data_IF_381850342103
#
_entry.id   IF_381850342103
#
_cell.length_a   1.000
_cell.length_b   1.000
_cell.length_c   1.000
_cell.angle_alpha   90.00
_cell.angle_beta   90.00
_cell.angle_gamma   90.00
#
_symmetry.space_group_name_H-M   'P 1'
#
loop_
_entity.id
_entity.type
_entity.pdbx_description
1 polymer ?
#
# COMPACT_ATOMS: atom_id res chain seq x y z
N UNK A 1 12.89 7.58 14.58
CA UNK A 1 14.24 7.21 14.87
C UNK A 1 15.20 7.89 16.23
N UNK A 2 15.67 6.58 16.52
CA UNK A 2 16.48 7.11 17.86
C UNK A 2 18.04 7.75 17.36
N UNK A 3 17.98 8.94 18.00
CA UNK A 3 19.26 9.53 17.88
C UNK A 3 20.41 8.84 18.95
N UNK A 4 21.50 8.92 18.89
CA UNK A 4 22.62 8.80 19.52
C UNK A 4 22.65 8.96 20.94
N UNK A 5 21.86 10.08 20.91
CA UNK A 5 21.77 10.86 22.53
C UNK A 5 20.96 10.35 23.34
N UNK A 6 20.07 9.49 22.68
CA UNK A 6 18.99 8.69 23.25
C UNK A 6 17.47 9.29 22.44
N UNK A 7 17.84 10.26 22.06
CA UNK A 7 16.25 10.60 21.83
C UNK A 7 15.58 10.30 20.46
N UNK A 8 14.37 10.59 20.90
CA UNK A 8 13.15 10.01 19.53
C UNK A 8 12.85 11.54 19.19
N UNK A 9 13.51 11.37 17.88
CA UNK A 9 12.82 11.84 16.70
C UNK A 9 11.93 10.86 16.19
N UNK A 10 10.61 11.59 15.87
CA UNK A 10 9.13 11.30 15.09
C UNK A 10 9.11 12.59 14.15
N UNK A 11 9.21 12.40 13.24
CA UNK A 11 8.22 13.04 11.55
C UNK A 11 7.56 12.48 10.94
N UNK A 12 6.27 13.84 10.84
CA UNK A 12 4.74 13.32 10.50
C UNK A 12 4.78 14.38 8.99
N UNK A 13 4.51 14.02 8.39
CA UNK A 13 3.91 14.72 6.94
C UNK A 13 2.64 15.37 7.33
N UNK A 14 2.28 16.13 7.54
CA UNK A 14 1.25 16.81 7.57
C UNK A 14 0.30 17.16 6.47
N UNK A 15 1.05 17.94 5.60
CA UNK A 15 0.22 18.05 4.65
C UNK A 15 0.67 18.38 3.29
N UNK A 16 0.54 18.23 1.82
CA UNK A 16 1.32 18.07 0.64
C UNK A 16 0.68 18.70 -0.11
N UNK A 17 0.63 19.24 -1.45
CA UNK A 17 0.01 20.37 -2.44
C UNK A 17 1.21 20.79 -3.32
N UNK A 18 0.13 20.57 -4.58
CA UNK A 18 1.39 21.23 -5.86
C UNK A 18 0.64 22.42 -6.17
N UNK A 19 1.68 23.55 -6.10
CA UNK A 19 0.98 24.96 -6.66
C UNK A 19 0.97 24.70 -8.15
N UNK A 20 0.02 26.06 -8.68
CA UNK A 20 0.20 26.25 -10.12
C UNK A 20 1.43 26.82 -10.55
N UNK A 21 1.73 26.03 -11.84
CA UNK A 21 2.92 26.61 -12.72
C UNK A 21 3.24 28.11 -12.46
N UNK A 22 4.55 28.39 -12.41
CA UNK A 22 5.01 30.23 -12.07
C UNK A 22 5.84 30.12 -12.53
N UNK A 23 6.43 31.54 -13.36
CA UNK A 23 7.64 31.64 -14.05
C UNK A 23 8.37 32.17 -12.82
N UNK A 24 9.66 32.32 -12.81
CA UNK A 24 10.17 32.75 -11.48
C UNK A 24 10.06 34.32 -11.15
N UNK A 25 10.35 34.90 -10.19
CA UNK A 25 10.10 35.95 -9.53
C UNK A 25 11.43 36.58 -9.74
N UNK A 26 12.28 36.63 -10.17
CA UNK A 26 13.67 36.80 -10.95
C UNK A 26 13.86 37.34 -12.00
N UNK A 27 12.58 36.85 -12.75
CA UNK A 27 12.03 37.10 -14.30
C UNK A 27 11.22 38.50 -14.57
N UNK A 28 11.43 39.31 -15.75
CA UNK A 28 10.76 40.60 -15.70
C UNK A 28 9.60 39.71 -16.64
N UNK A 29 7.98 39.76 -16.05
CA UNK A 29 7.16 38.92 -16.47
C UNK A 29 5.86 39.65 -16.50
N UNK A 30 5.48 40.13 -17.70
CA UNK A 30 4.02 40.52 -17.68
C UNK A 30 2.92 39.68 -16.81
N UNK A 31 2.79 38.42 -17.13
CA UNK A 31 2.43 37.63 -15.48
C UNK A 31 3.08 37.12 -15.43
N UNK A 32 3.17 36.45 -13.63
CA UNK A 32 3.79 35.38 -13.30
C UNK A 32 3.08 33.94 -13.88
N UNK A 33 1.81 33.50 -14.12
CA UNK A 33 1.13 32.62 -14.49
C UNK A 33 2.15 31.72 -15.72
N UNK A 34 1.92 30.43 -15.33
CA UNK A 34 3.09 29.98 -16.75
C UNK A 34 1.90 29.33 -17.09
N UNK A 35 2.06 29.48 -18.60
CA UNK A 35 0.81 28.84 -19.64
C UNK A 35 1.22 27.35 -20.60
N UNK A 36 0.31 26.56 -20.41
CA UNK A 36 0.83 25.05 -21.45
C UNK A 36 1.91 25.73 -22.54
N UNK A 37 1.38 26.70 -23.27
CA UNK A 37 1.99 27.01 -24.86
C UNK A 37 2.97 27.18 -24.39
N UNK A 38 3.46 28.41 -23.57
CA UNK A 38 4.27 28.79 -23.72
C UNK A 38 5.26 27.65 -23.16
N UNK A 39 5.34 26.71 -22.21
CA UNK A 39 6.07 25.77 -22.49
C UNK A 39 6.51 24.99 -23.53
N UNK A 40 5.44 24.68 -24.18
CA UNK A 40 5.67 23.99 -26.07
C UNK A 40 6.50 24.73 -26.74
N UNK A 41 6.43 25.85 -26.78
CA UNK A 41 7.62 26.97 -27.50
C UNK A 41 8.91 26.83 -26.73
N UNK A 42 8.89 27.15 -25.26
CA UNK A 42 10.26 27.26 -25.01
C UNK A 42 11.28 25.52 -24.54
N UNK A 43 10.21 24.52 -25.40
CA UNK A 43 11.03 22.83 -25.13
C UNK A 43 10.73 22.70 -23.60
N UNK A 44 10.30 23.81 -22.83
CA UNK A 44 10.24 23.52 -21.33
C UNK A 44 9.69 22.45 -20.70
N UNK A 45 9.53 21.97 -19.45
CA UNK A 45 8.93 21.05 -18.82
C UNK A 45 7.52 21.69 -17.69
N UNK A 46 6.12 21.90 -18.21
CA UNK A 46 5.00 22.33 -17.59
C UNK A 46 5.27 21.81 -16.02
N UNK A 47 5.57 22.37 -14.85
CA UNK A 47 5.40 21.95 -13.52
C UNK A 47 5.53 22.67 -12.24
N UNK A 48 4.74 22.74 -11.61
CA UNK A 48 4.06 23.41 -10.31
C UNK A 48 5.62 22.99 -9.00
N UNK A 49 5.77 23.64 -8.20
CA UNK A 49 6.24 23.43 -7.09
C UNK A 49 5.54 22.88 -5.71
N UNK A 50 5.95 21.71 -5.89
CA UNK A 50 5.60 20.22 -4.39
C UNK A 50 5.90 21.37 -2.99
N UNK A 51 4.64 21.60 -2.32
CA UNK A 51 5.08 21.99 -1.06
C UNK A 51 4.82 21.20 -0.09
N UNK A 52 5.62 20.86 0.95
CA UNK A 52 4.88 20.13 2.00
C UNK A 52 5.23 20.70 3.36
N UNK A 53 4.26 20.80 4.51
CA UNK A 53 4.09 20.81 5.61
C UNK A 53 4.93 19.44 6.51
N UNK A 54 5.55 19.68 7.08
CA UNK A 54 6.31 18.40 8.44
C UNK A 54 5.62 19.31 10.08
N UNK A 55 5.40 17.85 10.40
CA UNK A 55 5.40 17.95 11.80
C UNK A 55 6.43 17.43 12.55
N UNK A 56 7.41 17.89 13.41
CA UNK A 56 8.30 16.94 14.08
C UNK A 56 8.29 17.41 15.88
N UNK A 57 8.58 15.95 16.29
CA UNK A 57 8.72 15.94 17.85
C UNK A 57 9.88 15.16 18.47
N UNK A 58 10.43 15.96 19.32
CA UNK A 58 11.52 15.42 20.23
C UNK A 58 11.02 14.81 21.21
N UNK A 59 10.83 13.15 21.56
CA UNK A 59 10.39 12.58 23.01
C UNK A 59 9.21 13.12 22.99
N UNK A 60 8.62 13.41 21.79
CA UNK A 60 7.19 13.64 21.94
C UNK A 60 6.59 15.13 22.38
N UNK A 61 7.48 15.51 22.70
CA UNK A 61 7.38 17.45 22.33
C UNK A 61 7.11 17.68 21.01
N UNK A 62 5.71 17.92 20.69
CA UNK A 62 6.08 19.02 18.90
C UNK A 62 6.84 19.80 19.14
N UNK A 63 7.70 20.40 17.78
CA UNK A 63 8.66 21.35 17.39
C UNK A 63 7.92 22.25 16.33
N UNK A 64 8.51 23.55 15.68
CA UNK A 64 8.16 23.88 14.67
C UNK A 64 7.55 23.50 13.56
N UNK A 65 6.53 23.40 12.40
CA UNK A 65 5.92 22.62 11.86
C UNK A 65 6.51 23.90 10.65
N UNK A 66 7.80 23.40 9.76
CA UNK A 66 8.48 24.37 8.83
C UNK A 66 7.21 23.35 7.17
N UNK A 67 6.88 24.34 7.06
CA UNK A 67 6.37 24.71 5.23
C UNK A 67 7.67 24.04 4.31
N UNK A 68 7.87 23.65 3.39
CA UNK A 68 9.15 23.42 2.54
C UNK A 68 8.90 22.85 1.13
N UNK A 69 9.41 23.80 0.18
CA UNK A 69 9.12 23.50 -1.13
C UNK A 69 10.46 22.25 -1.68
N UNK A 70 10.03 20.75 -1.78
CA UNK A 70 10.90 19.86 -1.98
C UNK A 70 11.14 19.65 -3.57
N UNK A 71 11.20 20.61 -4.62
CA UNK A 71 10.89 20.98 -5.97
C UNK A 71 9.82 20.99 -6.76
N UNK A 72 10.02 20.61 -8.06
CA UNK A 72 8.90 21.09 -8.98
C UNK A 72 8.46 19.49 -10.04
N UNK A 73 7.00 19.05 -10.00
CA UNK A 73 6.56 18.04 -10.45
C UNK A 73 6.05 18.31 -11.95
N UNK A 74 5.78 17.64 -13.16
CA UNK A 74 4.80 17.89 -13.92
C UNK A 74 3.30 17.73 -13.89
N UNK A 75 2.46 19.11 -14.31
CA UNK A 75 1.70 19.22 -13.87
C UNK A 75 0.46 18.83 -15.14
N UNK A 76 -0.70 18.14 -15.00
CA UNK A 76 -1.09 17.17 -15.91
C UNK A 76 -2.68 18.73 -16.14
N UNK A 77 -2.22 18.75 -17.65
CA UNK A 77 -2.85 19.94 -18.26
C UNK A 77 -4.99 19.78 -18.22
N UNK A 78 -5.08 20.95 -17.83
CA UNK A 78 -6.35 21.34 -17.65
C UNK A 78 -7.10 20.32 -16.21
N UNK A 79 -6.04 19.88 -15.22
CA UNK A 79 -6.26 19.12 -13.94
C UNK A 79 -6.60 20.98 -13.42
N UNK A 80 -6.82 20.43 -11.43
CA UNK A 80 -6.97 21.36 -11.15
C UNK A 80 -5.75 22.28 -10.56
N UNK A 81 -4.45 21.68 -10.78
CA UNK A 81 -3.64 22.47 -10.29
C UNK A 81 -2.69 22.89 -11.53
N UNK A 82 -3.80 23.32 -12.67
CA UNK A 82 -3.50 23.75 -13.82
C UNK A 82 -3.90 24.85 -13.76
N UNK A 83 -3.01 26.32 -14.93
CA UNK A 83 -3.60 27.82 -14.68
C UNK A 83 -4.83 27.70 -16.10
N UNK A 84 -4.72 26.61 -17.25
CA UNK A 84 -6.35 26.86 -17.99
C UNK A 84 -7.48 25.84 -16.93
N UNK A 85 -7.37 25.44 -15.49
CA UNK A 85 -8.52 25.08 -15.21
C UNK A 85 -9.59 26.24 -14.95
N UNK A 86 -10.76 25.70 -15.50
CA UNK A 86 -12.04 26.54 -15.27
C UNK A 86 -11.83 27.44 -16.16
N UNK A 87 -11.06 27.56 -17.32
CA UNK A 87 -11.07 28.34 -18.50
C UNK A 87 -12.26 28.25 -19.23
N UNK A 88 -13.03 29.67 -19.65
CA UNK A 88 -14.13 29.65 -20.93
C UNK A 88 -12.88 29.18 -22.83
N UNK A 89 -13.94 28.78 -23.21
CA UNK A 89 -12.83 29.07 -24.40
C UNK A 89 -12.81 30.27 -25.19
N UNK A 90 -12.94 31.56 -24.71
CA UNK A 90 -12.65 32.66 -25.18
C UNK A 90 -10.83 32.73 -24.50
N UNK A 91 -11.53 32.68 -23.27
CA UNK A 91 -10.36 32.76 -22.62
C UNK A 91 -8.69 31.84 -22.59
N UNK A 92 -9.46 30.56 -23.20
CA UNK A 92 -8.08 29.55 -23.68
C UNK A 92 -7.49 30.45 -25.28
N UNK A 93 -8.31 30.66 -25.62
CA UNK A 93 -7.72 31.37 -27.28
C UNK A 93 -7.10 32.57 -26.40
N UNK A 94 -7.19 33.23 -26.10
CA UNK A 94 -6.80 34.81 -25.22
C UNK A 94 -5.23 34.55 -24.50
N UNK A 95 -5.05 33.16 -24.29
CA UNK A 95 -3.75 32.46 -23.68
C UNK A 95 -3.20 31.43 -24.85
N UNK A 96 -3.15 31.21 -26.05
CA UNK A 96 -2.51 30.76 -27.32
C UNK A 96 -2.74 29.27 -27.04
N UNK A 97 -4.30 28.70 -26.26
CA UNK A 97 -4.35 27.65 -26.17
C UNK A 97 -5.39 27.67 -27.73
N UNK A 98 -5.96 25.85 -27.73
CA UNK A 98 -7.05 25.33 -28.56
C UNK A 98 -8.50 25.91 -27.70
N UNK A 99 -9.51 26.07 -28.22
CA UNK A 99 -10.68 26.62 -27.76
C UNK A 99 -11.04 25.23 -27.30
N UNK A 100 -11.08 24.17 -27.48
CA UNK A 100 -11.59 22.98 -27.04
C UNK A 100 -10.42 21.68 -26.73
N UNK A 101 -9.51 22.90 -26.33
CA UNK A 101 -8.01 22.36 -25.09
C UNK A 101 -8.73 20.96 -23.95
N UNK A 102 -8.47 19.90 -24.56
CA UNK A 102 -8.83 18.52 -23.84
C UNK A 102 -8.28 18.40 -22.49
N UNK A 103 -6.55 18.54 -22.52
CA UNK A 103 -6.10 18.31 -21.51
C UNK A 103 -5.69 16.67 -20.94
N UNK A 104 -5.19 16.31 -19.88
CA UNK A 104 -5.27 14.56 -19.79
C UNK A 104 -3.86 14.26 -19.80
N UNK A 105 -2.97 15.34 -20.43
CA UNK A 105 -1.39 15.07 -20.62
C UNK A 105 -0.48 15.90 -19.68
N UNK A 106 1.05 15.76 -19.88
CA UNK A 106 2.08 16.35 -19.41
C UNK A 106 2.61 17.31 -20.30
N UNK A 107 3.17 18.19 -20.08
CA UNK A 107 4.26 18.87 -21.34
C UNK A 107 5.63 18.41 -20.11
N UNK A 108 6.02 17.66 -21.17
CA UNK A 108 8.22 17.47 -20.63
C UNK A 108 8.77 18.03 -21.65
N UNK A 109 9.66 18.90 -21.51
CA UNK A 109 10.70 19.43 -22.57
C UNK A 109 10.20 19.49 -23.86
N UNK A 110 9.24 20.49 -23.78
CA UNK A 110 8.06 20.41 -25.11
C UNK A 110 7.27 19.62 -25.34
N UNK A 111 7.99 17.97 -24.95
CA UNK A 111 6.70 16.98 -25.69
C UNK A 111 5.65 16.84 -24.62
N UNK A 112 4.30 16.22 -25.96
CA UNK A 112 3.21 16.23 -24.81
C UNK A 112 3.75 14.76 -24.54
N UNK A 113 2.91 14.06 -23.00
CA UNK A 113 3.47 12.83 -22.72
C UNK A 113 1.80 12.26 -21.86
N UNK A 114 1.70 11.58 -22.38
CA UNK A 114 0.32 10.63 -21.51
C UNK A 114 1.18 9.03 -20.71
N UNK A 115 0.52 9.22 -19.69
CA UNK A 115 0.47 7.82 -18.77
C UNK A 115 -0.55 7.10 -19.34
N UNK A 116 -0.20 6.01 -19.55
CA UNK A 116 -0.89 4.84 -20.48
C UNK A 116 -2.00 3.84 -19.22
N UNK A 117 -3.19 4.19 -19.27
CA UNK A 117 -4.20 3.12 -18.47
C UNK A 117 -3.80 1.99 -18.74
N UNK A 118 -3.64 1.19 -17.41
CA UNK A 118 -2.86 -0.36 -17.38
C UNK A 118 -4.26 -1.08 -16.99
N UNK A 119 -4.83 -2.51 -17.50
CA UNK A 119 -5.64 -3.35 -17.24
C UNK A 119 -4.97 -3.97 -16.10
N UNK A 120 -5.31 -4.24 -14.61
CA UNK A 120 -4.93 -4.67 -13.39
C UNK A 120 -5.76 -5.59 -12.66
N UNK A 121 -5.76 -6.85 -11.79
CA UNK A 121 -6.34 -7.29 -11.12
C UNK A 121 -7.53 -6.77 -10.68
N UNK A 122 -8.61 -6.99 -10.65
CA UNK A 122 -10.10 -6.77 -9.57
C UNK A 122 -9.50 -6.10 -7.89
N UNK A 123 -9.65 -5.06 -7.51
CA UNK A 123 -9.36 -4.70 -6.24
C UNK A 123 -10.51 -5.09 -5.01
N UNK A 124 -9.46 -5.16 -4.07
CA UNK A 124 -10.37 -5.99 -3.00
C UNK A 124 -11.25 -7.47 -3.42
N UNK A 125 -10.96 -7.79 -3.74
CA UNK A 125 -11.68 -8.98 -4.37
C UNK A 125 -10.88 -10.21 -4.36
N UNK A 126 -11.11 -11.46 -4.12
CA UNK A 126 -10.74 -12.61 -4.11
C UNK A 126 -10.69 -13.49 -5.04
N UNK A 127 -10.03 -13.78 -6.15
CA UNK A 127 -10.04 -14.42 -6.70
C UNK A 127 -9.21 -16.46 -6.66
N UNK A 128 -9.77 -16.92 -6.86
CA UNK A 128 -9.25 -18.42 -7.31
C UNK A 128 -8.82 -18.79 -8.79
N UNK A 129 -7.03 -18.58 -8.29
CA UNK A 129 -6.82 -18.98 -9.59
C UNK A 129 -6.02 -20.50 -9.53
N UNK A 130 -6.14 -21.05 -10.60
CA UNK A 130 -4.64 -21.94 -11.42
C UNK A 130 -4.23 -21.71 -11.96
N UNK A 131 -2.63 -21.63 -11.50
CA UNK A 131 -0.72 -21.05 -12.28
C UNK A 131 0.05 -21.91 -11.94
N UNK A 132 0.72 -22.97 -13.07
CA UNK A 132 1.53 -23.96 -13.25
C UNK A 132 2.50 -23.39 -12.66
N UNK A 133 3.03 -22.26 -12.98
CA UNK A 133 4.44 -21.41 -12.15
C UNK A 133 4.35 -21.60 -10.87
N UNK A 134 3.04 -21.39 -10.37
CA UNK A 134 3.01 -21.51 -8.62
C UNK A 134 3.75 -23.19 -8.08
N UNK A 135 3.63 -24.29 -8.91
CA UNK A 135 4.69 -25.49 -8.36
C UNK A 135 6.27 -25.02 -8.41
N UNK A 136 6.38 -24.30 -8.81
CA UNK A 136 8.17 -23.57 -8.77
C UNK A 136 8.56 -22.66 -7.40
N UNK A 137 7.44 -22.41 -6.91
CA UNK A 137 7.90 -21.53 -5.81
C UNK A 137 8.19 -22.47 -4.46
N UNK A 138 8.39 -23.83 -4.88
CA UNK A 138 9.20 -24.43 -3.73
C UNK A 138 8.45 -25.59 -2.98
N UNK A 139 8.83 -26.38 -2.11
CA UNK A 139 8.83 -28.03 -2.15
C UNK A 139 7.42 -27.80 -1.55
N UNK A 140 5.65 -28.92 -1.99
CA UNK A 140 4.70 -28.83 -1.23
C UNK A 140 3.80 -27.84 -2.39
N UNK A 141 4.58 -27.19 -3.05
CA UNK A 141 3.43 -26.06 -3.52
C UNK A 141 2.72 -26.60 -4.97
N UNK A 142 1.33 -26.52 -4.66
CA UNK A 142 0.40 -26.72 -5.53
C UNK A 142 -0.08 -25.43 -6.84
N UNK A 143 -0.34 -25.79 -7.78
CA UNK A 143 -0.57 -24.92 -8.78
C UNK A 143 -1.75 -24.00 -8.40
N UNK A 144 -2.78 -24.26 -7.23
CA UNK A 144 -4.07 -23.68 -6.97
C UNK A 144 -3.77 -22.40 -5.82
N UNK A 145 -4.15 -21.28 -5.82
CA UNK A 145 -4.82 -20.58 -4.95
C UNK A 145 -5.72 -19.41 -5.04
N UNK A 146 -5.31 -18.52 -4.05
CA UNK A 146 -6.39 -17.10 -4.17
C UNK A 146 -5.31 -16.33 -3.91
N UNK A 147 -5.61 -14.79 -5.23
CA UNK A 147 -5.06 -13.89 -5.30
C UNK A 147 -6.17 -13.07 -4.85
N UNK A 148 -5.55 -12.35 -4.21
CA UNK A 148 -6.49 -10.95 -3.67
C UNK A 148 -5.31 -9.64 -3.57
N UNK A 149 -5.88 -8.40 -4.50
CA UNK A 149 -5.47 -7.50 -4.93
C UNK A 149 -5.87 -6.12 -3.89
N UNK A 150 -5.22 -6.23 -2.69
CA UNK A 150 -6.05 -4.97 -1.66
C UNK A 150 -5.45 -3.81 -1.73
N UNK A 151 -6.28 -2.81 -1.93
CA UNK A 151 -6.11 -1.48 -2.58
C UNK A 151 -6.51 -0.54 -1.34
N UNK A 152 -5.62 0.19 -0.39
CA UNK A 152 -5.97 1.93 0.44
C UNK A 152 -6.63 2.87 0.12
N UNK A 153 -6.97 3.60 0.64
CA UNK A 153 -7.94 4.74 0.25
C UNK A 153 -6.76 5.48 -0.97
N UNK A 154 -5.83 5.57 -0.55
CA UNK A 154 -4.62 6.15 -1.33
C UNK A 154 -4.03 6.18 -2.41
N UNK A 155 -5.14 4.76 -3.20
CA UNK A 155 -4.68 3.50 -4.07
C UNK A 155 -3.78 2.88 -4.25
N UNK A 156 -2.99 3.32 -2.91
CA UNK A 156 -1.82 2.34 -3.30
C UNK A 156 -2.36 1.09 -3.05
N UNK A 157 -1.38 -0.45 -3.61
CA UNK A 157 -1.85 -1.74 -3.44
C UNK A 157 -0.84 -2.91 -2.89
N UNK A 158 -1.64 -3.66 -1.93
CA UNK A 158 -0.97 -4.93 -1.78
C UNK A 158 -1.23 -6.02 -1.84
N UNK A 159 -0.90 -6.92 -2.83
CA UNK A 159 -1.15 -8.25 -3.63
C UNK A 159 -1.01 -9.13 -2.43
N UNK A 160 -1.68 -10.04 -2.27
CA UNK A 160 -1.95 -11.09 -1.41
C UNK A 160 -2.19 -12.88 -1.76
N UNK A 161 -1.39 -13.72 -2.07
CA UNK A 161 -1.92 -15.12 -2.63
C UNK A 161 -2.07 -15.96 -1.40
N UNK A 162 -3.12 -16.82 -1.00
CA UNK A 162 -3.00 -17.72 -0.84
C UNK A 162 -2.38 -18.55 -1.03
N UNK A 163 -1.60 -20.06 -1.18
CA UNK A 163 -0.88 -20.51 -1.70
C UNK A 163 -1.49 -22.03 -1.20
N UNK A 164 -2.26 -22.82 -1.97
CA UNK A 164 -2.85 -24.41 -1.23
C UNK A 164 -1.46 -25.37 -1.43
N UNK A 165 -0.92 -25.81 -0.72
CA UNK A 165 0.42 -26.86 -0.38
C UNK A 165 -0.07 -28.30 -0.93
N UNK A 166 0.83 -29.57 -1.40
CA UNK A 166 0.55 -30.54 -1.30
C UNK A 166 -0.07 -31.32 -0.06
N UNK A 167 0.85 -30.79 1.34
CA UNK A 167 0.65 -31.23 2.50
C UNK A 167 -0.74 -30.82 3.31
N UNK A 168 -1.71 -30.27 2.37
CA UNK A 168 -2.89 -29.75 3.00
C UNK A 168 -2.65 -28.61 3.62
N UNK A 169 -1.62 -28.08 3.88
CA UNK A 169 -1.58 -26.33 4.56
C UNK A 169 -1.56 -25.41 3.65
N UNK A 170 -1.82 -24.56 4.01
CA UNK A 170 -2.36 -23.04 3.56
C UNK A 170 -1.03 -22.04 3.80
N UNK A 171 -0.05 -21.33 2.82
CA UNK A 171 1.05 -20.16 3.26
C UNK A 171 -0.05 -18.99 2.47
N UNK A 172 0.05 -18.11 3.18
CA UNK A 172 -0.14 -16.66 2.91
C UNK A 172 1.39 -16.01 2.99
N UNK A 173 0.89 -16.00 1.11
CA UNK A 173 2.62 -14.94 0.42
C UNK A 173 2.07 -13.22 0.44
N UNK A 174 2.79 -12.32 0.92
CA UNK A 174 2.50 -10.79 0.43
C UNK A 174 4.07 -10.61 0.13
N UNK A 175 3.98 -9.32 -0.13
CA UNK A 175 5.43 -8.39 -1.00
C UNK A 175 5.49 -6.96 0.21
N UNK A 176 6.95 -7.36 0.66
CA UNK A 176 7.31 -6.08 1.13
C UNK A 176 9.01 -5.63 0.78
N UNK A 177 9.02 -4.71 0.82
CA UNK A 177 9.71 -4.08 -0.13
C UNK A 177 10.55 -4.54 -1.45
N UNK A 178 9.52 -5.30 -1.81
CA UNK A 178 10.16 -5.62 -3.49
C UNK A 178 10.78 -7.59 -3.07
N UNK A 179 10.15 -7.73 -1.84
CA UNK A 179 10.85 -8.99 -0.95
C UNK A 179 9.15 -10.07 -1.11
N UNK A 180 9.51 -11.19 -1.50
CA UNK A 180 8.13 -12.01 -1.12
C UNK A 180 8.22 -12.74 0.23
N UNK A 181 7.02 -12.87 1.26
CA UNK A 181 7.43 -13.68 2.29
C UNK A 181 6.16 -14.34 2.03
N UNK A 182 6.78 -15.86 2.72
CA UNK A 182 5.36 -16.75 2.88
C UNK A 182 5.00 -16.87 5.01
N UNK A 183 4.07 -16.79 5.03
CA UNK A 183 3.35 -17.37 6.16
C UNK A 183 2.50 -18.18 6.59
N UNK A 184 2.40 -19.69 7.58
CA UNK A 184 1.31 -20.21 7.30
C UNK A 184 0.13 -19.08 7.75
N UNK A 185 -0.82 -19.59 7.00
CA UNK A 185 -2.79 -18.60 6.75
C UNK A 185 -2.85 -18.94 8.80
N UNK A 186 -2.67 -19.54 9.21
CA UNK A 186 -3.43 -19.87 10.35
C UNK A 186 -2.64 -19.63 11.40
N UNK A 187 -1.51 -19.23 11.27
CA UNK A 187 -0.28 -18.47 12.55
C UNK A 187 -0.97 -16.70 11.97
N UNK A 188 -1.40 -16.09 11.10
CA UNK A 188 -2.05 -15.20 10.67
C UNK A 188 -3.53 -14.88 11.56
N UNK A 189 -4.26 -15.98 11.39
CA UNK A 189 -5.56 -15.87 11.43
C UNK A 189 -5.70 -15.53 13.43
N UNK A 190 -4.77 -16.67 14.00
CA UNK A 190 -4.38 -16.84 15.65
C UNK A 190 -3.62 -15.24 15.78
N UNK A 191 -3.40 -14.58 14.98
CA UNK A 191 -2.45 -13.44 15.62
C UNK A 191 -3.49 -12.10 15.58
N UNK A 192 -5.17 -12.46 14.46
CA UNK A 192 -5.75 -11.30 13.95
C UNK A 192 -7.39 -11.53 15.22
N UNK A 193 -6.80 -12.53 16.00
CA UNK A 193 -8.36 -12.81 16.86
C UNK A 193 -7.64 -13.25 18.64
N UNK A 194 -8.64 -12.87 19.45
CA UNK A 194 -8.34 -13.55 20.61
C UNK A 194 -9.04 -14.74 21.19
N UNK A 195 -10.19 -15.19 20.20
CA UNK A 195 -11.01 -16.30 20.53
C UNK A 195 -9.67 -17.54 20.35
N UNK A 196 -10.59 -18.53 21.05
CA UNK A 196 -9.69 -20.03 20.56
C UNK A 196 -9.49 -20.90 19.34
N UNK A 197 -9.09 -21.88 19.36
CA UNK A 197 -9.13 -21.96 17.73
C UNK A 197 -10.44 -22.87 17.60
N UNK A 198 -11.11 -23.21 17.92
CA UNK A 198 -12.98 -23.60 17.84
C UNK A 198 -13.29 -22.76 17.04
N UNK A 199 -13.13 -21.62 17.58
CA UNK A 199 -13.71 -20.03 17.21
C UNK A 199 -12.88 -20.05 15.32
N UNK A 200 -11.84 -20.12 15.08
CA UNK A 200 -11.22 -20.28 13.65
C UNK A 200 -11.49 -20.97 13.00
N UNK A 201 -11.34 -21.99 13.31
CA UNK A 201 -11.74 -23.67 12.79
C UNK A 201 -13.60 -23.60 12.22
N UNK A 202 -14.34 -22.70 13.32
CA UNK A 202 -15.63 -22.60 12.98
C UNK A 202 -15.80 -21.84 11.60
N UNK A 203 -15.06 -20.77 11.45
CA UNK A 203 -14.96 -19.54 10.73
C UNK A 203 -14.52 -19.75 9.47
N UNK A 204 -13.21 -21.00 9.09
CA UNK A 204 -12.79 -21.20 7.58
C UNK A 204 -13.69 -22.40 7.72
N UNK A 205 -14.77 -23.27 8.06
CA UNK A 205 -15.02 -24.51 7.58
C UNK A 205 -16.71 -24.36 7.47
N UNK A 206 -17.40 -22.85 7.53
CA UNK A 206 -18.86 -22.43 7.66
C UNK A 206 -19.20 -23.03 5.76
N UNK A 207 -20.01 -23.81 6.08
CA UNK A 207 -20.50 -24.51 4.90
C UNK A 207 -19.70 -25.84 4.49
N UNK A 208 -18.50 -26.30 4.68
CA UNK A 208 -18.18 -27.26 4.80
C UNK A 208 -17.78 -28.63 6.19
N UNK A 209 -19.18 -28.68 6.88
CA UNK A 209 -18.80 -29.45 8.66
C UNK A 209 -18.50 -30.00 8.13
N UNK A 210 -18.59 -30.81 7.28
CA UNK A 210 -18.93 -32.55 7.37
C UNK A 210 -18.08 -33.51 6.00
N UNK A 211 -16.86 -32.44 6.02
CA UNK A 211 -16.04 -32.47 4.90
C UNK A 211 -14.60 -32.79 5.88
N UNK A 212 -14.50 -34.03 5.99
CA UNK A 212 -13.25 -34.89 6.42
C UNK A 212 -11.97 -35.03 6.42
N UNK A 213 -12.21 -34.44 4.96
CA UNK A 213 -10.55 -34.29 4.17
C UNK A 213 -10.22 -33.02 4.60
N UNK A 214 -11.08 -31.61 4.17
CA UNK A 214 -11.05 -30.16 5.01
C UNK A 214 -10.55 -30.27 6.43
N UNK A 215 -11.70 -30.76 7.00
CA UNK A 215 -10.84 -30.88 8.63
C UNK A 215 -10.01 -31.43 8.78
N UNK A 216 -9.39 -32.56 8.38
CA UNK A 216 -8.00 -33.22 8.44
C UNK A 216 -7.19 -32.16 8.07
N UNK A 217 -7.49 -31.07 7.14
CA UNK A 217 -6.22 -30.21 6.19
C UNK A 217 -5.65 -28.91 7.35
N UNK A 218 -7.50 -28.49 8.30
CA UNK A 218 -7.42 -27.79 9.30
C UNK A 218 -6.13 -28.54 10.54
N UNK A 219 -6.83 -29.41 11.17
CA UNK A 219 -6.13 -29.89 11.94
C UNK A 219 -4.78 -30.26 11.65
N UNK A 220 -4.38 -30.51 10.64
CA UNK A 220 -2.80 -30.41 10.48
C UNK A 220 -2.48 -29.07 10.58
N UNK A 221 -2.90 -27.90 10.11
CA UNK A 221 -2.34 -26.55 10.01
C UNK A 221 -2.46 -25.83 11.81
N UNK A 222 -3.08 -26.39 12.41
CA UNK A 222 -3.16 -25.96 13.72
C UNK A 222 -1.88 -27.61 14.72
N UNK A 223 -2.04 -28.30 14.26
CA UNK A 223 -0.99 -29.13 14.78
C UNK A 223 0.52 -28.57 14.48
N UNK A 224 1.02 -27.49 13.50
CA UNK A 224 1.88 -27.04 13.08
C UNK A 224 2.01 -25.57 14.01
N UNK A 225 1.22 -25.23 14.19
CA UNK A 225 1.26 -24.10 15.24
C UNK A 225 1.68 -24.77 17.18
N UNK A 226 1.32 -25.38 17.08
CA UNK A 226 0.87 -26.69 18.12
C UNK A 226 2.61 -26.98 18.96
N UNK A 227 2.90 -27.70 17.77
CA UNK A 227 4.81 -27.97 17.83
C UNK A 227 5.25 -26.63 17.73
N UNK A 228 5.15 -25.68 17.30
CA UNK A 228 6.02 -24.47 17.82
C UNK A 228 5.67 -23.64 19.06
N UNK A 229 4.17 -24.50 20.27
CA UNK A 229 4.11 -23.55 21.26
C UNK A 229 3.27 -22.68 21.27
N UNK A 230 2.61 -22.43 19.80
CA UNK A 230 1.83 -20.91 19.63
C UNK A 230 -0.05 -21.51 19.81
N UNK A 231 -0.28 -20.73 21.07
CA UNK A 231 -1.60 -21.46 21.19
C UNK A 231 -2.03 -20.20 21.44
N UNK A 232 -1.78 -18.82 21.81
CA UNK A 232 -2.66 -17.72 22.37
C UNK A 232 -2.11 -16.54 21.41
N UNK A 233 -2.95 -15.95 20.85
CA UNK A 233 -3.06 -14.35 20.07
C UNK A 233 -1.28 -13.91 20.67
N UNK A 234 -1.06 -13.95 21.66
CA UNK A 234 -0.08 -12.36 22.05
C UNK A 234 1.37 -13.44 21.45
N UNK A 235 1.18 -15.00 21.44
CA UNK A 235 2.73 -15.78 21.30
C UNK A 235 2.41 -15.45 19.62
N UNK A 236 1.18 -16.04 18.60
CA UNK A 236 1.01 -15.48 17.53
C UNK A 236 1.44 -14.13 17.00
N UNK A 237 1.47 -13.15 17.78
CA UNK A 237 2.36 -11.73 17.27
C UNK A 237 3.99 -11.68 17.83
N UNK A 238 4.03 -12.09 18.86
CA UNK A 238 5.56 -12.51 19.18
C UNK A 238 6.22 -12.75 18.24
N UNK A 239 5.86 -14.09 17.73
CA UNK A 239 6.89 -15.36 16.83
C UNK A 239 6.91 -14.42 15.41
N UNK A 240 5.89 -13.92 14.83
CA UNK A 240 5.76 -12.77 14.10
C UNK A 240 6.35 -11.92 14.25
N UNK A 241 6.36 -10.94 14.99
CA UNK A 241 7.55 -9.75 15.66
C UNK A 241 8.56 -10.59 15.50
N UNK A 242 9.32 -11.66 16.12
CA UNK A 242 10.37 -11.66 16.00
C UNK A 242 10.94 -11.96 14.78
N UNK A 243 10.19 -13.22 13.78
CA UNK A 243 10.48 -13.27 12.39
C UNK A 243 10.95 -12.00 11.44
N UNK A 244 9.87 -11.20 11.58
CA UNK A 244 9.79 -9.85 10.92
C UNK A 244 10.60 -8.44 11.45
N UNK A 245 11.37 -8.88 12.72
CA UNK A 245 12.02 -7.53 13.09
C UNK A 245 13.09 -6.82 12.18
N UNK A 246 14.07 -7.68 11.75
CA UNK A 246 15.49 -6.92 10.61
C UNK A 246 14.63 -6.58 10.02
N UNK A 247 13.93 -7.46 8.88
CA UNK A 247 13.49 -6.63 7.83
C UNK A 247 12.66 -5.37 7.68
N UNK A 248 11.33 -5.30 8.10
CA UNK A 248 10.94 -4.52 8.78
C UNK A 248 11.81 -3.15 8.97
N UNK A 249 12.98 -2.69 9.46
CA UNK A 249 13.50 -1.42 10.03
C UNK A 249 12.94 -1.12 10.71
N UNK A 250 12.26 -1.25 11.78
CA UNK A 250 11.39 -0.59 13.09
C UNK A 250 12.47 -0.20 14.14
N UNK A 251 11.79 1.15 14.79
CA UNK A 251 12.88 1.25 15.82
C UNK A 251 13.08 0.65 17.46
N UNK A 252 14.08 0.38 17.61
CA UNK A 252 14.75 -1.03 18.14
C UNK A 252 13.56 -0.97 19.82
N UNK A 253 12.99 0.01 20.09
CA UNK A 253 12.27 0.00 21.15
C UNK A 253 11.15 -0.57 20.92
N UNK A 254 10.54 -0.89 19.73
CA UNK A 254 9.00 -1.47 19.42
C UNK A 254 8.58 -3.06 19.69
N UNK A 255 8.24 -3.64 20.91
CA UNK A 255 7.74 -4.80 21.28
C UNK A 255 8.10 -5.34 19.77
N UNK A 256 7.94 -6.99 19.82
CA UNK A 256 7.86 -7.93 18.90
C UNK A 256 5.94 -8.16 18.44
N UNK A 257 5.17 -7.75 19.41
CA UNK A 257 4.05 -7.41 19.11
C UNK A 257 3.64 -6.02 18.33
N UNK A 258 4.00 -5.12 18.62
CA UNK A 258 4.40 -3.97 17.68
C UNK A 258 4.48 -4.09 16.21
N UNK A 259 5.73 -4.66 15.96
CA UNK A 259 6.51 -5.13 14.67
C UNK A 259 5.24 -5.87 14.07
N UNK A 260 4.69 -7.27 14.54
CA UNK A 260 3.49 -8.12 14.03
C UNK A 260 2.68 -6.59 13.72
N UNK A 261 1.81 -5.87 14.55
CA UNK A 261 0.68 -5.19 14.45
C UNK A 261 1.36 -3.94 13.07
N UNK A 262 2.15 -3.56 13.15
CA UNK A 262 2.70 -3.05 11.95
C UNK A 262 2.76 -3.67 11.07
N UNK A 263 3.44 -4.92 11.13
CA UNK A 263 3.64 -5.71 8.98
C UNK A 263 1.75 -5.74 9.17
N UNK A 264 1.15 -6.56 9.62
CA UNK A 264 -0.46 -6.93 9.47
C UNK A 264 -1.46 -5.40 8.94
N UNK A 265 -0.67 -4.28 9.80
CA UNK A 265 -1.25 -2.93 9.08
C UNK A 265 -0.73 -2.55 7.51
N UNK A 266 0.56 -2.86 7.58
CA UNK A 266 1.31 -2.50 6.24
C UNK A 266 1.19 -3.46 5.43
N UNK A 267 1.02 -5.06 5.50
CA UNK A 267 0.90 -5.77 4.28
C UNK A 267 -0.19 -6.43 4.51
N UNK A 268 -0.94 -7.15 4.81
CA UNK A 268 -2.36 -7.72 5.74
C UNK A 268 -3.61 -7.14 5.37
N UNK A 269 -3.99 -7.70 4.35
CA UNK A 269 -5.32 -7.37 4.13
C UNK A 269 -5.18 -5.17 3.89
N UNK A 270 -4.90 -4.50 3.56
CA UNK A 270 -4.46 -3.59 3.92
C UNK A 270 -5.96 -2.63 3.44
N UNK A 271 -6.75 -3.14 2.75
CA UNK A 271 -8.20 -2.03 2.75
C UNK A 271 -9.40 -2.13 3.52
N UNK A 272 -8.76 -3.27 5.07
CA UNK A 272 -9.67 -3.34 5.93
C UNK A 272 -8.95 -2.51 7.22
N UNK A 273 -9.97 -2.49 7.68
CA UNK A 273 -9.59 -1.48 8.81
C UNK A 273 -9.80 -2.16 9.98
N UNK A 274 -10.29 -2.46 10.69
CA UNK A 274 -10.59 -3.67 11.55
C UNK A 274 -9.45 -4.93 11.47
N UNK A 275 -9.00 -5.61 12.58
CA UNK A 275 -8.70 -7.08 12.47
C UNK A 275 -9.61 -8.11 12.71
N UNK A 276 -11.13 -8.18 13.00
CA UNK A 276 -12.59 -8.57 12.39
C UNK A 276 -12.49 -8.78 11.09
N UNK A 277 -12.65 -7.42 10.56
CA UNK A 277 -13.01 -7.90 8.83
C UNK A 277 -11.86 -8.60 8.10
N UNK A 278 -10.25 -8.29 8.68
CA UNK A 278 -9.77 -9.03 7.88
C UNK A 278 -9.50 -10.39 8.07
N UNK A 279 -10.09 -10.88 9.38
CA UNK A 279 -9.75 -12.37 10.04
C UNK A 279 -11.57 -13.01 9.07
N UNK A 280 -12.42 -12.43 8.65
CA UNK A 280 -13.19 -12.84 7.75
C UNK A 280 -13.03 -13.08 6.59
N UNK A 281 -12.38 -12.46 5.87
CA UNK A 281 -12.03 -12.40 4.60
C UNK A 281 -10.70 -13.15 4.22
N UNK A 282 -9.94 -13.45 5.25
CA UNK A 282 -8.92 -14.48 5.51
C UNK A 282 -9.56 -16.13 5.25
N UNK A 283 -10.45 -15.79 6.31
CA UNK A 283 -11.18 -17.03 6.42
C UNK A 283 -12.19 -17.71 5.67
N UNK A 284 -12.72 -16.85 5.00
CA UNK A 284 -13.28 -17.09 3.77
C UNK A 284 -12.77 -17.47 2.14
N UNK A 285 -11.48 -16.83 2.16
CA UNK A 285 -10.55 -17.06 1.25
C UNK A 285 -9.71 -18.39 1.69
N UNK A 286 -9.84 -18.99 3.11
CA UNK A 286 -9.28 -20.09 3.13
C UNK A 286 -9.72 -21.34 2.80
N UNK A 287 -11.09 -21.40 2.66
CA UNK A 287 -12.91 -21.80 2.55
C UNK A 287 -12.47 -22.33 1.26
#
# INVERSE_FOLDING_TARGET
MGLPNGNHLKVELRDCYIEKPTIKKTAHATTYKMYPAECRSRLATYKGDLQLTFAWSLNGVVQDIPKKCLGAIPVMVKSEACNLHGMKPQELIAVGEEENEFGGYFIINGLEKVVRLLIIQRRNYPIAMERPNWKKRGDMFTEFGVSIRCVRSDQSGSNMVLHYLSDGTVKLMFTYRKELFFVPVMLILKALTDKCDLYITNMITKGKRDDTFFQGCIVNMLRQLNSKKILVREQALNYLGEMFRVKLGLPAWYSSTEVAKFLIHQCICVHLKTEREKLVLLANAAN
#
